data_IF_220019379450
#
_entry.id   IF_220019379450
#
_cell.length_a   1.000
_cell.length_b   1.000
_cell.length_c   1.000
_cell.angle_alpha   90.00
_cell.angle_beta   90.00
_cell.angle_gamma   90.00
#
_symmetry.space_group_name_H-M   'P 1'
#
loop_
_entity.id
_entity.type
_entity.pdbx_description
1 polymer ?
#
# COMPACT_ATOMS: atom_id res chain seq x y z
N UNK A 1 1.82 18.24 1.02
CA UNK A 1 1.77 16.60 0.52
C UNK A 1 0.30 16.27 0.51
N UNK A 2 -0.39 15.48 -0.77
CA UNK A 2 -1.18 14.82 -0.68
C UNK A 2 -1.61 13.49 -0.66
N UNK A 3 -1.60 12.57 -0.05
CA UNK A 3 -2.24 11.45 -0.17
C UNK A 3 -3.26 10.68 -0.85
N UNK A 4 -3.38 9.66 -1.51
CA UNK A 4 -4.41 8.90 -1.97
C UNK A 4 -4.70 7.59 -1.66
N UNK A 5 -5.57 7.26 -1.20
CA UNK A 5 -5.49 5.79 -0.55
C UNK A 5 -6.78 5.61 -1.38
N UNK A 6 -6.69 4.51 -2.50
CA UNK A 6 -7.87 3.83 -3.00
C UNK A 6 -8.13 2.53 -1.98
N UNK A 7 -8.98 1.77 -2.27
CA UNK A 7 -9.64 0.83 -1.43
C UNK A 7 -8.49 -0.62 -1.23
N UNK A 8 -8.40 -1.68 -0.11
CA UNK A 8 -7.84 -2.24 -0.34
C UNK A 8 -7.87 -3.26 -1.83
N UNK A 9 -6.57 -3.69 -2.19
CA UNK A 9 -6.55 -4.84 -3.41
C UNK A 9 -6.91 -4.01 -4.98
N UNK A 10 -7.09 -2.46 -4.65
CA UNK A 10 -6.98 -1.89 -5.82
C UNK A 10 -5.80 -1.98 -6.83
N UNK A 11 -5.81 -2.00 -8.11
CA UNK A 11 -4.46 -2.56 -8.97
C UNK A 11 -3.92 -0.59 -9.77
N UNK A 12 -2.44 -1.09 -9.62
CA UNK A 12 -1.19 0.12 -9.84
C UNK A 12 -2.21 1.33 -10.71
N UNK A 13 -2.80 0.51 -12.10
CA UNK A 13 -3.37 1.11 -13.21
C UNK A 13 -4.21 1.79 -12.38
N UNK A 14 -5.15 1.54 -11.37
CA UNK A 14 -6.48 2.16 -11.30
C UNK A 14 -6.00 3.42 -10.38
N UNK A 15 -5.26 3.25 -9.06
CA UNK A 15 -4.33 4.41 -9.17
C UNK A 15 -3.85 5.75 -9.62
N UNK A 16 -2.93 5.03 -11.09
CA UNK A 16 -2.77 6.30 -11.05
C UNK A 16 -3.78 7.15 -12.09
N UNK A 17 -4.60 6.00 -13.06
CA UNK A 17 -5.78 6.91 -13.29
C UNK A 17 -6.65 8.18 -12.44
N UNK A 18 -6.79 7.74 -11.24
CA UNK A 18 -6.93 8.37 -9.94
C UNK A 18 -5.89 9.32 -9.80
N UNK A 19 -4.88 9.50 -9.79
CA UNK A 19 -3.49 10.11 -9.32
C UNK A 19 -3.76 11.14 -10.70
N UNK A 20 -3.96 11.28 -11.81
CA UNK A 20 -3.18 11.80 -13.35
C UNK A 20 -4.64 12.67 -13.22
N UNK A 21 -5.96 12.23 -12.78
CA UNK A 21 -7.41 13.19 -12.31
C UNK A 21 -6.96 14.30 -11.44
N UNK A 22 -6.66 14.20 -10.21
CA UNK A 22 -6.05 14.56 -9.05
C UNK A 22 -4.49 16.13 -9.47
N UNK A 23 -3.73 15.31 -10.53
CA UNK A 23 -3.08 16.19 -11.15
C UNK A 23 -3.59 16.90 -12.04
N UNK A 24 -4.37 16.96 -13.23
CA UNK A 24 -4.67 17.29 -13.83
C UNK A 24 -5.65 18.54 -13.39
N UNK A 25 -6.27 18.54 -12.16
CA UNK A 25 -6.97 19.39 -11.33
C UNK A 25 -6.03 20.29 -10.62
N UNK A 26 -4.76 19.49 -10.21
CA UNK A 26 -3.85 20.69 -8.94
C UNK A 26 -3.35 21.80 -10.27
N UNK A 27 -2.61 21.26 -11.34
CA UNK A 27 -1.80 22.05 -12.05
C UNK A 27 -2.51 23.36 -12.91
N UNK A 28 -4.32 23.48 -12.69
CA UNK A 28 -5.04 24.44 -12.56
C UNK A 28 -4.57 25.62 -11.90
N UNK A 29 -4.26 25.13 -10.41
CA UNK A 29 -4.19 26.41 -9.34
C UNK A 29 -2.96 27.06 -9.52
N UNK A 30 -2.88 28.05 -10.03
CA UNK A 30 -2.10 29.54 -10.05
C UNK A 30 -0.89 29.03 -9.10
N UNK A 31 -1.22 28.81 -7.90
CA UNK A 31 -0.09 29.17 -6.96
C UNK A 31 0.70 27.72 -6.85
N UNK A 32 0.37 26.45 -7.51
CA UNK A 32 1.17 25.45 -8.12
C UNK A 32 2.00 25.86 -9.03
N UNK A 33 3.67 25.58 -8.48
CA UNK A 33 5.06 25.51 -9.64
C UNK A 33 4.83 24.08 -9.98
N UNK A 34 5.22 23.02 -9.44
CA UNK A 34 4.77 21.98 -10.10
C UNK A 34 4.56 20.83 -8.72
N UNK A 35 4.31 19.28 -9.30
CA UNK A 35 3.91 18.19 -8.91
C UNK A 35 5.23 17.17 -8.82
N UNK A 36 5.45 16.80 -8.21
CA UNK A 36 6.19 15.38 -8.12
C UNK A 36 4.92 14.02 -7.34
N UNK A 37 4.87 13.17 -8.43
CA UNK A 37 4.20 12.38 -8.17
C UNK A 37 5.50 10.89 -7.65
N UNK A 38 4.67 9.98 -6.89
CA UNK A 38 4.91 8.54 -6.16
C UNK A 38 3.41 8.09 -6.24
N UNK A 39 3.68 6.85 -7.46
CA UNK A 39 2.12 5.97 -7.30
C UNK A 39 2.85 4.71 -6.74
N UNK A 40 2.08 4.04 -6.27
CA UNK A 40 2.25 2.63 -5.91
C UNK A 40 3.41 2.40 -4.74
N UNK A 41 3.46 3.82 -3.81
CA UNK A 41 4.41 3.91 -2.73
C UNK A 41 3.17 4.57 -1.61
N UNK A 42 3.24 4.23 -0.46
CA UNK A 42 3.94 5.85 0.68
C UNK A 42 4.18 5.61 1.33
N UNK A 43 4.86 6.79 2.34
CA UNK A 43 6.00 6.80 3.20
C UNK A 43 5.17 6.45 4.54
N UNK A 44 3.76 5.96 4.57
CA UNK A 44 3.33 5.62 5.65
C UNK A 44 3.09 3.90 5.71
N UNK A 45 2.46 3.38 4.61
CA UNK A 45 3.10 1.79 4.34
C UNK A 45 4.00 1.13 3.75
N UNK A 46 4.74 1.82 2.68
CA UNK A 46 5.41 1.41 1.73
C UNK A 46 5.20 1.16 0.73
N UNK A 47 5.67 0.06 -0.31
CA UNK A 47 5.09 -0.55 -1.26
C UNK A 47 3.40 -0.89 -0.90
N UNK A 48 2.63 -0.14 -1.63
CA UNK A 48 1.41 -0.52 -1.80
C UNK A 48 0.39 0.22 -3.09
N UNK A 49 0.25 -0.82 -3.66
CA UNK A 49 -0.68 -0.22 -5.19
C UNK A 49 -1.48 0.46 -5.22
N UNK A 50 -2.34 0.49 -4.34
CA UNK A 50 -3.38 1.68 -3.85
C UNK A 50 -3.02 3.04 -3.18
N UNK A 51 -1.64 3.32 -3.77
CA UNK A 51 -1.15 4.36 -2.78
C UNK A 51 -1.30 5.11 -3.71
N UNK A 52 -1.02 6.58 -3.52
CA UNK A 52 -0.27 7.38 -4.03
C UNK A 52 0.21 9.00 -3.20
N UNK A 53 1.13 9.12 -3.35
CA UNK A 53 1.91 10.04 -2.78
C UNK A 53 1.91 11.47 -3.97
N UNK A 54 1.49 12.72 -3.71
CA UNK A 54 1.59 13.95 -4.53
C UNK A 54 2.51 15.12 -3.55
N UNK A 55 4.17 15.11 -3.97
CA UNK A 55 4.42 16.09 -2.79
C UNK A 55 4.55 17.80 -4.32
N UNK A 56 3.92 18.53 -3.71
CA UNK A 56 2.87 20.13 -4.13
C UNK A 56 3.81 21.22 -3.94
N UNK A 57 4.63 21.57 -4.90
CA UNK A 57 5.35 22.53 -4.58
C UNK A 57 4.85 23.50 -5.15
N UNK A 58 5.00 24.58 -3.95
CA UNK A 58 4.14 26.47 -4.13
C UNK A 58 5.10 26.89 -4.59
N UNK A 59 4.84 28.37 -5.04
CA UNK A 59 4.89 29.18 -5.97
C UNK A 59 5.81 29.98 -4.83
N UNK A 60 6.81 30.88 -5.03
CA UNK A 60 7.30 31.88 -3.76
C UNK A 60 6.37 32.80 -3.03
N UNK A 61 6.68 33.04 -1.92
CA UNK A 61 5.69 33.98 -1.26
C UNK A 61 5.21 35.40 -1.80
N UNK A 62 6.46 35.53 -2.56
CA UNK A 62 5.96 37.00 -3.98
C UNK A 62 4.84 36.89 -4.53
N UNK A 63 4.71 36.04 -4.93
CA UNK A 63 4.44 35.15 -5.96
C UNK A 63 2.64 35.22 -5.85
N UNK A 64 2.24 34.74 -3.92
CA UNK A 64 1.17 34.37 -3.42
C UNK A 64 0.72 35.17 -2.39
N UNK A 65 0.90 36.32 -2.40
CA UNK A 65 0.68 37.01 -1.56
C UNK A 65 -0.59 37.39 -0.74
N UNK A 66 -2.17 37.17 -1.55
CA UNK A 66 -3.36 36.82 -1.52
C UNK A 66 -4.01 35.66 -1.00
N UNK A 67 -3.00 34.80 -0.23
CA UNK A 67 -3.47 33.26 -0.12
C UNK A 67 -2.37 32.39 0.84
N UNK A 68 -2.99 31.64 1.96
CA UNK A 68 -2.33 31.21 2.51
C UNK A 68 -1.89 29.60 2.58
N UNK A 69 -1.12 28.88 2.80
CA UNK A 69 -1.09 27.62 2.64
C UNK A 69 -1.99 26.70 3.18
N UNK A 70 -2.98 27.26 4.23
CA UNK A 70 -4.34 26.47 4.40
C UNK A 70 -5.27 26.79 3.34
N UNK A 71 -6.06 28.20 2.97
CA UNK A 71 -6.48 28.30 1.69
C UNK A 71 -6.54 27.40 0.81
N UNK A 72 -5.46 27.30 0.48
CA UNK A 72 -4.79 26.73 -0.96
C UNK A 72 -5.66 25.18 -0.39
N UNK A 73 -4.87 24.38 0.88
CA UNK A 73 -4.94 23.06 1.03
C UNK A 73 -6.75 22.91 1.45
N UNK A 74 -7.70 23.68 1.88
CA UNK A 74 -8.94 23.79 1.86
C UNK A 74 -9.26 23.78 0.70
N UNK A 75 -9.37 24.36 -0.29
CA UNK A 75 -9.92 23.95 -1.53
C UNK A 75 -9.29 23.28 -2.78
N UNK A 76 -8.38 22.56 -2.13
CA UNK A 76 -7.79 21.41 -2.64
C UNK A 76 -8.49 20.03 -1.96
N UNK A 77 -8.64 20.22 -0.45
CA UNK A 77 -9.41 19.02 -0.45
C UNK A 77 -10.62 18.80 -0.52
N UNK A 78 -11.33 20.12 -0.36
CA UNK A 78 -12.73 20.21 -0.75
C UNK A 78 -13.04 19.37 -2.11
N UNK A 79 -12.34 19.62 -3.12
CA UNK A 79 -12.27 19.03 -4.45
C UNK A 79 -12.06 17.54 -4.56
N UNK A 80 -10.79 17.31 -4.07
CA UNK A 80 -10.55 16.02 -3.92
C UNK A 80 -11.05 14.90 -3.13
N UNK A 81 -12.23 15.49 -2.17
CA UNK A 81 -13.08 14.43 -0.97
C UNK A 81 -14.32 14.55 -2.43
N UNK A 82 -14.50 15.14 -3.04
CA UNK A 82 -15.74 14.52 -4.18
C UNK A 82 -15.11 13.18 -4.97
N UNK A 83 -13.70 12.72 -4.87
CA UNK A 83 -13.40 11.70 -5.52
C UNK A 83 -13.86 10.39 -5.25
N UNK A 84 -15.02 9.63 -5.62
CA UNK A 84 -15.57 8.41 -4.62
C UNK A 84 -14.87 7.51 -4.19
N UNK A 85 -13.35 7.33 -5.45
CA UNK A 85 -13.05 6.38 -5.36
C UNK A 85 -11.53 6.05 -4.17
N UNK A 86 -11.25 7.11 -3.65
CA UNK A 86 -10.63 7.24 -3.27
C UNK A 86 -10.28 8.30 -1.36
N UNK A 87 -9.82 7.92 -0.50
CA UNK A 87 -9.70 8.82 0.59
C UNK A 87 -8.47 9.80 0.38
N UNK A 88 -8.47 10.88 0.75
CA UNK A 88 -7.32 12.29 0.51
C UNK A 88 -7.51 12.50 1.88
N UNK A 89 -6.01 12.61 1.93
CA UNK A 89 -5.15 13.15 3.40
C UNK A 89 -4.15 14.22 3.03
N UNK A 90 -4.41 15.00 3.39
CA UNK A 90 -3.54 16.43 3.12
C UNK A 90 -2.66 16.90 4.13
N UNK A 91 -1.32 16.94 4.27
CA UNK A 91 -0.24 17.36 5.25
C UNK A 91 0.73 18.35 4.78
N UNK A 92 1.07 19.07 5.54
CA UNK A 92 2.37 19.87 5.56
C UNK A 92 3.63 19.16 6.24
N UNK A 93 4.60 19.76 5.67
CA UNK A 93 5.80 19.19 6.21
C UNK A 93 6.06 19.85 7.88
N UNK A 94 6.86 18.51 8.93
CA UNK A 94 6.83 18.87 10.29
C UNK A 94 7.38 20.56 10.30
N UNK A 95 7.70 21.07 11.06
CA UNK A 95 7.61 22.96 10.99
C UNK A 95 9.27 22.74 11.77
N UNK A 96 10.20 21.60 12.35
CA UNK A 96 11.58 21.30 12.62
C UNK A 96 11.68 19.76 11.51
N UNK A 97 12.86 20.09 10.23
CA UNK A 97 13.15 18.69 9.49
C UNK A 97 13.51 17.57 10.91
N UNK A 98 13.29 16.34 10.44
CA UNK A 98 13.12 15.70 11.17
C UNK A 98 12.56 15.15 12.82
N UNK A 99 11.64 15.98 13.11
CA UNK A 99 10.66 16.13 14.21
C UNK A 99 9.64 15.61 14.08
N UNK A 100 9.94 14.01 13.57
CA UNK A 100 8.18 13.82 12.71
C UNK A 100 8.18 13.52 11.35
N UNK A 101 6.94 12.50 10.74
CA UNK A 101 7.05 12.90 9.44
C UNK A 101 6.06 14.04 8.52
N UNK A 102 5.04 14.32 9.59
CA UNK A 102 4.13 15.33 9.03
C UNK A 102 3.99 16.42 10.47
N UNK A 103 3.00 17.25 10.79
CA UNK A 103 2.74 18.22 11.93
C UNK A 103 1.73 17.51 12.34
N UNK A 104 1.67 17.48 13.08
CA UNK A 104 0.88 17.05 14.76
C UNK A 104 1.51 15.95 15.57
N UNK A 105 1.12 14.75 15.96
CA UNK A 105 1.23 13.93 16.45
C UNK A 105 1.55 12.10 16.05
N UNK A 106 2.68 11.78 16.51
CA UNK A 106 2.30 10.21 16.14
C UNK A 106 2.68 9.40 17.36
N UNK A 107 1.89 8.37 17.18
CA UNK A 107 1.69 7.56 18.59
C UNK A 107 1.67 5.88 18.22
N UNK A 108 2.87 5.55 18.69
CA UNK A 108 3.38 3.72 18.50
C UNK A 108 1.90 3.09 19.52
N UNK A 109 1.25 2.13 18.86
CA UNK A 109 0.24 1.13 19.77
C UNK A 109 0.78 -0.21 19.55
N UNK A 110 1.25 -0.72 20.40
CA UNK A 110 2.10 -1.48 20.45
C UNK A 110 1.59 -3.08 20.79
N UNK A 111 1.67 -4.16 20.67
CA UNK A 111 1.05 -5.30 21.14
C UNK A 111 1.75 -6.40 22.11
N UNK A 112 1.57 -5.85 23.71
CA UNK A 112 2.84 -6.30 24.32
C UNK A 112 2.31 -7.68 25.13
N UNK A 113 2.94 -8.48 25.54
CA UNK A 113 2.51 -9.70 26.65
C UNK A 113 2.30 -10.46 25.10
N UNK A 114 1.22 -10.99 25.71
CA UNK A 114 0.32 -12.28 25.19
C UNK A 114 -0.73 -11.51 24.05
N UNK A 115 -0.82 -10.51 24.09
CA UNK A 115 -2.16 -9.63 23.11
C UNK A 115 -1.26 -9.42 21.49
N UNK A 116 -2.50 -10.60 20.95
CA UNK A 116 -2.39 -10.83 19.22
C UNK A 116 -2.10 -10.08 18.18
N UNK A 117 -1.99 -10.05 16.90
CA UNK A 117 -2.67 -9.24 15.90
C UNK A 117 -4.07 -8.59 15.73
N UNK A 118 -4.90 -9.28 16.68
CA UNK A 118 -6.32 -9.39 16.80
C UNK A 118 -6.46 -8.44 17.13
N UNK A 119 -5.79 -8.51 18.82
CA UNK A 119 -6.12 -7.23 19.58
C UNK A 119 -5.44 -6.36 19.74
N UNK A 120 -4.68 -6.54 18.81
CA UNK A 120 -4.18 -4.62 18.36
C UNK A 120 -5.07 -4.24 17.37
N UNK A 121 -5.28 -4.84 16.64
CA UNK A 121 -6.73 -4.31 15.65
C UNK A 121 -7.84 -3.79 16.36
N UNK A 122 -8.19 -4.67 17.09
CA UNK A 122 -9.82 -4.06 18.01
C UNK A 122 -8.98 -2.59 19.04
N UNK A 123 -8.19 -2.46 19.48
CA UNK A 123 -7.49 -1.72 20.06
C UNK A 123 -7.45 -0.68 19.37
N UNK A 124 -6.97 -0.61 17.97
CA UNK A 124 -6.44 0.18 17.10
C UNK A 124 -8.26 1.21 16.47
N UNK A 125 -9.18 0.13 16.20
CA UNK A 125 -10.25 0.35 15.69
C UNK A 125 -11.53 1.09 17.03
N UNK A 126 -10.80 0.68 18.04
CA UNK A 126 -11.62 1.21 19.19
C UNK A 126 -11.05 2.76 19.60
N UNK A 127 -9.56 3.13 19.54
CA UNK A 127 -9.13 4.36 19.29
C UNK A 127 -9.74 5.48 18.21
N UNK A 128 -9.11 4.64 17.34
CA UNK A 128 -10.05 5.43 16.00
C UNK A 128 -11.37 6.15 16.00
N UNK A 129 -12.26 5.14 16.54
CA UNK A 129 -13.40 5.42 16.30
C UNK A 129 -13.42 6.75 17.93
N UNK A 130 -12.89 6.25 18.68
CA UNK A 130 -12.91 7.18 19.50
C UNK A 130 -12.27 8.54 19.65
N UNK A 131 -11.70 8.70 18.94
CA UNK A 131 -11.08 9.79 18.51
C UNK A 131 -11.53 10.04 17.67
N UNK A 132 -12.23 9.91 16.62
CA UNK A 132 -12.89 10.29 15.25
C UNK A 132 -14.28 11.42 16.16
N UNK A 133 -14.21 11.41 17.06
CA UNK A 133 -15.79 12.12 17.81
C UNK A 133 -15.14 13.68 18.55
N UNK A 134 -13.78 13.75 18.65
CA UNK A 134 -13.03 14.72 19.29
C UNK A 134 -13.30 15.18 18.34
N UNK A 135 -13.87 16.89 18.34
CA UNK A 135 -13.64 18.24 18.01
C UNK A 135 -12.59 18.82 17.43
N UNK A 136 -11.67 18.15 18.80
CA UNK A 136 -9.97 18.95 18.49
C UNK A 136 -8.99 17.97 18.18
N UNK A 137 -9.41 17.18 17.31
CA UNK A 137 -8.53 15.98 16.63
C UNK A 137 -9.11 16.08 15.05
N UNK A 138 -8.47 16.34 13.72
CA UNK A 138 -8.36 16.28 12.42
C UNK A 138 -7.27 15.31 12.00
N UNK A 139 -7.50 14.42 10.51
CA UNK A 139 -6.76 13.99 10.17
C UNK A 139 -5.85 12.51 10.54
N UNK A 140 -7.16 11.94 11.30
CA UNK A 140 -6.59 10.89 11.69
C UNK A 140 -6.41 9.66 11.01
N UNK A 141 -5.11 8.96 11.33
CA UNK A 141 -5.06 7.52 10.27
C UNK A 141 -4.49 6.40 11.13
N UNK A 142 -4.69 5.49 10.41
CA UNK A 142 -3.66 4.31 11.14
C UNK A 142 -2.81 3.61 10.22
N UNK A 143 -1.73 3.08 10.71
CA UNK A 143 -1.05 2.39 9.57
C UNK A 143 -1.39 1.01 9.48
N UNK A 144 -2.41 0.35 10.56
CA UNK A 144 -2.51 -1.01 10.23
C UNK A 144 -3.64 -1.62 8.91
N UNK A 145 -3.43 -2.33 8.51
CA UNK A 145 -4.38 -2.85 7.59
C UNK A 145 -4.33 -4.03 7.43
N UNK A 146 -5.40 -4.78 7.80
CA UNK A 146 -6.05 -5.92 8.52
C UNK A 146 -6.88 -6.98 7.88
N UNK A 147 -7.21 -6.46 7.02
CA UNK A 147 -8.37 -7.42 6.03
C UNK A 147 -7.97 -6.64 4.33
N UNK A 148 -6.01 -6.97 4.01
CA UNK A 148 -6.07 -7.02 2.84
C UNK A 148 -6.96 -8.76 2.07
N UNK A 149 -7.59 -8.23 1.03
CA UNK A 149 -7.87 -9.67 0.63
C UNK A 149 -6.51 -10.45 -0.21
N UNK A 150 -6.71 -11.58 -0.29
CA UNK A 150 -5.53 -12.27 -0.45
C UNK A 150 -5.64 -13.91 -0.97
N UNK A 151 -4.99 -13.93 -2.18
CA UNK A 151 -5.48 -16.02 -2.30
C UNK A 151 -4.12 -16.92 -1.58
N UNK A 152 -5.02 -17.54 -0.60
CA UNK A 152 -4.41 -18.49 0.34
C UNK A 152 -4.35 -20.10 -0.84
N UNK A 153 -2.96 -20.49 -1.09
CA UNK A 153 -3.11 -21.80 -1.56
C UNK A 153 -2.74 -22.27 -0.41
N UNK A 154 -3.53 -23.55 -0.19
CA UNK A 154 -3.34 -24.88 0.68
C UNK A 154 -2.76 -26.00 0.41
N UNK A 155 -1.71 -26.53 0.45
CA UNK A 155 -0.79 -27.26 -0.42
C UNK A 155 -0.87 -28.34 0.26
N UNK A 156 -1.46 -29.79 -0.03
CA UNK A 156 -1.02 -30.77 0.53
C UNK A 156 0.00 -31.75 0.15
N UNK A 157 0.77 -31.95 1.00
CA UNK A 157 2.32 -31.94 1.46
C UNK A 157 2.19 -33.45 1.05
N UNK A 158 1.50 -33.88 1.34
CA UNK A 158 1.10 -35.64 1.39
C UNK A 158 1.27 -35.83 -0.10
N UNK A 159 0.33 -35.41 -0.86
CA UNK A 159 0.26 -35.61 -2.94
C UNK A 159 1.23 -35.04 -3.39
N UNK A 160 1.98 -33.70 -2.86
CA UNK A 160 3.36 -33.15 -3.53
C UNK A 160 4.34 -34.14 -2.87
N UNK A 161 4.34 -35.17 -2.20
CA UNK A 161 5.40 -36.11 -1.89
C UNK A 161 5.20 -37.07 -2.55
N UNK A 162 4.25 -37.53 -2.48
CA UNK A 162 3.75 -38.82 -3.28
C UNK A 162 3.97 -38.71 -4.87
N UNK A 163 3.95 -37.49 -5.37
CA UNK A 163 4.18 -37.35 -6.85
C UNK A 163 5.49 -36.97 -6.97
N UNK A 164 6.80 -36.94 -5.63
CA UNK A 164 7.91 -36.66 -6.14
C UNK A 164 8.09 -35.24 -6.59
N UNK A 165 7.28 -34.44 -6.10
CA UNK A 165 8.07 -32.88 -6.41
C UNK A 165 8.31 -32.20 -5.14
N UNK A 166 9.70 -31.53 -5.61
CA UNK A 166 9.74 -30.88 -4.35
C UNK A 166 8.70 -29.97 -4.06
N UNK A 167 8.84 -29.61 -2.35
CA UNK A 167 8.23 -28.24 -1.88
C UNK A 167 8.14 -27.09 -2.47
N UNK A 168 10.04 -26.95 -2.37
CA UNK A 168 10.40 -25.48 -2.80
C UNK A 168 10.49 -25.06 -4.09
N UNK A 169 9.89 -26.19 -4.97
CA UNK A 169 9.72 -26.02 -6.45
C UNK A 169 8.43 -25.66 -6.30
N UNK A 170 7.31 -26.67 -5.57
CA UNK A 170 5.60 -25.42 -5.74
C UNK A 170 5.87 -24.30 -5.29
N UNK A 171 6.10 -23.95 -4.42
CA UNK A 171 6.08 -22.46 -3.96
C UNK A 171 7.53 -21.59 -4.83
N UNK A 172 8.32 -21.62 -5.15
CA UNK A 172 8.71 -20.95 -5.95
C UNK A 172 8.22 -20.75 -7.38
N UNK A 173 7.44 -21.66 -8.01
CA UNK A 173 6.49 -22.16 -9.23
C UNK A 173 5.42 -20.73 -9.00
N UNK A 174 4.86 -20.90 -8.04
CA UNK A 174 3.61 -19.77 -7.51
C UNK A 174 4.23 -18.66 -7.37
N UNK A 175 5.41 -18.34 -6.90
CA UNK A 175 6.18 -16.99 -7.36
C UNK A 175 6.30 -16.44 -8.64
N UNK A 176 6.81 -17.81 -9.54
CA UNK A 176 7.14 -17.02 -10.26
C UNK A 176 6.19 -16.59 -10.74
N UNK A 177 5.05 -17.46 -11.18
CA UNK A 177 3.55 -16.64 -11.86
C UNK A 177 3.05 -16.03 -11.17
N UNK A 178 2.38 -15.78 -10.31
CA UNK A 178 1.68 -15.07 -9.46
C UNK A 178 2.17 -13.66 -9.09
N UNK A 179 3.32 -13.95 -8.51
CA UNK A 179 4.01 -12.35 -8.17
C UNK A 179 4.85 -11.98 -9.39
N UNK A 180 6.28 -12.31 -8.78
CA UNK A 180 8.01 -12.24 -9.96
C UNK A 180 8.92 -12.72 -8.97
N UNK A 181 9.30 -12.80 -10.14
CA UNK A 181 10.86 -13.45 -9.51
C UNK A 181 11.91 -12.54 -10.61
N UNK A 182 12.94 -12.06 -9.69
CA UNK A 182 14.11 -12.07 -9.68
C UNK A 182 15.21 -12.60 -10.38
N UNK A 183 15.35 -11.85 -12.03
CA UNK A 183 16.67 -12.90 -12.57
C UNK A 183 17.88 -12.60 -12.24
N UNK A 184 17.88 -11.15 -13.13
CA UNK A 184 19.44 -10.71 -13.11
C UNK A 184 19.27 -9.25 -13.05
N UNK A 185 20.41 -8.27 -13.41
CA UNK A 185 20.07 -7.12 -13.53
C UNK A 185 21.16 -6.47 -14.61
N UNK A 186 20.86 -5.69 -15.35
CA UNK A 186 22.05 -5.46 -16.54
C UNK A 186 21.99 -3.56 -16.72
N UNK A 187 23.35 -2.57 -16.93
CA UNK A 187 23.38 -1.78 -17.00
C UNK A 187 22.93 -1.42 -18.26
N UNK A 188 22.32 -0.35 -18.42
CA UNK A 188 21.34 1.16 -19.70
C UNK A 188 21.67 2.64 -19.08
N UNK A 189 22.06 3.38 -19.62
CA UNK A 189 21.92 4.60 -19.65
C UNK A 189 22.89 5.02 -18.19
N UNK A 190 23.72 4.36 -17.52
CA UNK A 190 24.31 4.67 -16.15
C UNK A 190 23.48 4.75 -15.06
N UNK A 191 22.25 3.45 -15.56
CA UNK A 191 21.59 3.11 -14.37
C UNK A 191 21.84 1.64 -14.35
N UNK A 192 21.31 1.09 -13.71
CA UNK A 192 21.13 -0.72 -13.17
C UNK A 192 19.65 -0.67 -13.32
N UNK A 193 18.85 -1.20 -14.30
CA UNK A 193 17.59 -2.04 -14.16
C UNK A 193 17.52 -3.77 -13.86
N UNK A 194 16.67 -3.75 -12.89
CA UNK A 194 16.34 -4.97 -12.85
C UNK A 194 15.63 -6.20 -13.80
N UNK A 195 15.90 -7.26 -13.88
CA UNK A 195 14.64 -8.10 -14.91
C UNK A 195 13.91 -9.17 -13.89
N UNK A 196 12.68 -8.73 -14.24
CA UNK A 196 11.90 -9.53 -13.35
C UNK A 196 10.96 -10.61 -14.05
N UNK A 197 10.54 -11.73 -14.09
CA UNK A 197 10.13 -12.86 -14.58
C UNK A 197 8.40 -12.75 -13.79
N UNK A 198 7.20 -12.77 -15.00
CA UNK A 198 6.19 -13.24 -14.02
C UNK A 198 5.49 -13.92 -15.35
N UNK A 199 3.83 -13.99 -15.15
CA UNK A 199 3.03 -14.19 -15.83
C UNK A 199 2.32 -13.38 -16.29
N UNK A 200 2.01 -12.84 -17.87
CA UNK A 200 1.00 -11.69 -18.03
C UNK A 200 -0.13 -11.98 -17.34
N UNK A 201 -1.17 -10.88 -17.35
CA UNK A 201 -1.75 -10.37 -16.51
C UNK A 201 -3.17 -11.38 -16.78
N UNK A 202 -3.61 -11.60 -18.34
CA UNK A 202 -4.73 -12.37 -18.56
C UNK A 202 -4.45 -13.65 -17.77
N UNK A 203 -3.44 -14.52 -17.27
CA UNK A 203 -2.80 -15.44 -16.92
C UNK A 203 -2.78 -15.73 -15.88
N UNK A 204 -3.01 -14.31 -14.49
CA UNK A 204 -3.11 -14.78 -13.17
C UNK A 204 -3.96 -13.24 -12.82
N UNK A 205 -5.02 -13.37 -13.34
CA UNK A 205 -6.31 -12.63 -12.89
C UNK A 205 -7.49 -13.16 -12.26
N UNK A 206 -7.24 -14.54 -12.28
CA UNK A 206 -8.49 -15.26 -11.66
C UNK A 206 -7.71 -16.34 -10.95
N UNK A 207 -8.26 -16.64 -9.62
CA UNK A 207 -8.05 -17.83 -8.98
C UNK A 207 -7.71 -19.03 -9.82
N UNK A 208 -8.83 -19.04 -10.63
CA UNK A 208 -8.75 -20.54 -11.23
C UNK A 208 -8.07 -20.65 -12.14
N UNK A 209 -7.14 -19.99 -13.15
CA UNK A 209 -5.86 -19.63 -13.94
C UNK A 209 -4.63 -20.53 -13.11
N UNK A 210 -4.81 -20.99 -12.01
CA UNK A 210 -3.62 -21.69 -11.17
C UNK A 210 -3.78 -23.18 -11.75
N UNK A 211 -4.78 -23.48 -12.51
CA UNK A 211 -5.19 -24.64 -13.51
C UNK A 211 -3.74 -24.51 -14.24
N UNK A 212 -3.12 -23.37 -14.73
CA UNK A 212 -2.74 -23.04 -16.06
C UNK A 212 -1.47 -23.43 -15.69
N UNK A 213 -0.96 -23.30 -14.59
CA UNK A 213 0.57 -23.84 -13.31
C UNK A 213 0.91 -25.10 -13.28
N UNK A 214 2.23 -25.21 -14.05
CA UNK A 214 2.81 -26.84 -14.27
C UNK A 214 3.98 -26.66 -13.08
N UNK A 215 4.51 -27.52 -12.25
CA UNK A 215 5.77 -27.83 -11.50
C UNK A 215 6.32 -29.13 -11.60
N UNK A 216 7.53 -29.25 -11.95
CA UNK A 216 8.56 -30.48 -12.61
C UNK A 216 8.80 -31.26 -11.36
N UNK A 217 8.73 -32.31 -11.45
CA UNK A 217 8.60 -33.33 -10.59
C UNK A 217 9.95 -33.75 -10.85
N UNK A 218 10.42 -35.00 -9.92
CA UNK A 218 11.94 -35.45 -9.72
C UNK A 218 12.40 -35.99 -11.08
N UNK A 219 11.41 -36.55 -11.21
CA UNK A 219 11.00 -37.63 -12.52
C UNK A 219 11.01 -36.88 -13.77
N UNK A 220 11.12 -35.81 -13.62
CA UNK A 220 10.59 -34.98 -15.68
C UNK A 220 9.27 -34.89 -15.57
N UNK A 221 8.28 -35.51 -15.22
CA UNK A 221 6.65 -35.49 -15.46
C UNK A 221 6.34 -33.52 -14.70
N UNK A 222 5.60 -33.16 -15.49
CA UNK A 222 4.76 -31.92 -15.40
C UNK A 222 3.79 -32.01 -14.43
N UNK A 223 3.69 -31.52 -13.36
CA UNK A 223 2.51 -31.91 -12.73
C UNK A 223 1.71 -30.57 -12.52
N UNK A 224 0.20 -30.16 -12.79
CA UNK A 224 -0.38 -29.17 -12.10
C UNK A 224 -0.43 -28.76 -10.84
N UNK A 225 -0.33 -27.58 -10.67
CA UNK A 225 -0.78 -26.97 -9.45
C UNK A 225 -1.81 -27.25 -8.48
N UNK A 226 -3.21 -27.68 -9.38
CA UNK A 226 -4.68 -27.82 -8.71
C UNK A 226 -4.22 -29.56 -8.62
N UNK A 227 -3.37 -30.27 -8.67
CA UNK A 227 -3.30 -31.77 -8.30
C UNK A 227 -2.51 -31.37 -6.75
N UNK A 228 -1.99 -30.83 -6.78
CA UNK A 228 -1.04 -30.58 -5.25
C UNK A 228 -1.73 -29.58 -4.33
N UNK A 229 -2.70 -28.95 -4.23
CA UNK A 229 -3.50 -28.05 -3.47
C UNK A 229 -4.56 -27.59 -4.06
N UNK A 230 -5.24 -26.62 -3.08
CA UNK A 230 -6.43 -25.29 -3.80
C UNK A 230 -6.08 -24.15 -3.00
N UNK A 231 -7.07 -23.46 -4.14
CA UNK A 231 -7.21 -22.15 -3.50
C UNK A 231 -8.25 -21.38 -3.36
N UNK A 232 -7.91 -20.64 -2.16
CA UNK A 232 -9.45 -19.77 -1.66
C UNK A 232 -9.20 -18.76 -1.02
N UNK A 233 -9.83 -17.83 -1.43
CA UNK A 233 -9.85 -16.19 -0.90
C UNK A 233 -9.75 -15.91 0.79
N UNK A 234 -9.10 -15.20 1.13
CA UNK A 234 -8.76 -15.04 2.30
C UNK A 234 -8.66 -13.79 2.67
N UNK A 235 -8.47 -13.25 3.93
CA UNK A 235 -8.30 -11.63 3.95
C UNK A 235 -7.31 -11.83 5.39
N UNK A 236 -5.92 -11.27 5.24
CA UNK A 236 -4.90 -10.85 5.94
C UNK A 236 -4.61 -9.55 6.13
N UNK A 237 -3.83 -9.28 6.96
CA UNK A 237 -2.64 -8.36 7.31
C UNK A 237 -1.40 -7.93 5.81
N UNK A 238 -1.58 -6.68 4.82
CA UNK A 238 -0.42 -6.48 3.95
C UNK A 238 0.76 -6.17 4.69
N UNK A 239 0.96 -5.65 5.80
CA UNK A 239 1.97 -5.65 6.58
C UNK A 239 1.75 -5.56 7.72
N UNK A 240 3.57 -6.25 8.56
CA UNK A 240 3.18 -6.14 9.66
C UNK A 240 4.60 -5.48 10.68
N UNK A 241 3.88 -4.48 11.39
CA UNK A 241 5.03 -3.32 11.36
C UNK A 241 5.46 -3.83 12.67
N UNK A 242 6.52 -3.36 13.68
CA UNK A 242 7.16 -3.78 14.68
C UNK A 242 7.97 -2.18 14.99
N UNK A 243 7.80 -2.27 16.24
CA UNK A 243 8.75 -1.15 17.05
C UNK A 243 8.68 -2.08 18.24
N UNK A 244 10.20 -1.50 18.68
CA UNK A 244 10.93 -2.06 19.84
C UNK A 244 10.76 -3.47 20.14
N UNK A 245 10.64 -3.68 18.29
CA UNK A 245 10.35 -5.47 18.43
C UNK A 245 8.95 -5.95 18.58
N UNK A 246 8.02 -4.94 19.28
CA UNK A 246 6.47 -5.64 19.40
C UNK A 246 5.25 -4.86 17.76
N UNK A 247 5.01 -6.04 17.66
CA UNK A 247 3.67 -5.39 16.58
C UNK A 247 2.99 -4.17 17.11
N UNK A 248 2.90 -3.38 16.04
CA UNK A 248 2.40 -2.30 16.42
C UNK A 248 1.85 -1.17 14.89
N UNK A 249 0.86 -0.99 15.47
CA UNK A 249 0.00 0.03 14.94
C UNK A 249 0.55 1.85 15.21
N UNK A 250 0.57 2.26 14.27
CA UNK A 250 1.17 3.90 13.90
C UNK A 250 -0.08 4.71 13.57
N UNK A 251 -0.72 5.29 15.00
CA UNK A 251 -1.88 6.52 14.72
C UNK A 251 -1.36 7.75 14.46
N UNK A 252 -1.52 8.29 13.65
CA UNK A 252 -1.15 9.61 13.40
C UNK A 252 -2.34 10.45 13.53
N UNK A 253 -2.53 11.93 14.00
CA UNK A 253 -3.43 13.14 13.48
C UNK A 253 -3.01 14.66 14.07
N UNK A 254 -3.67 15.42 13.84
CA UNK A 254 -3.53 16.57 14.02
C UNK A 254 -4.59 17.70 14.91
N UNK A 255 -4.24 18.33 15.91
CA UNK A 255 -5.01 19.29 16.24
C UNK A 255 -6.09 19.90 15.01
N UNK A 256 -7.48 19.87 15.21
CA UNK A 256 -8.13 20.84 14.53
C UNK A 256 -8.22 22.20 14.35
N UNK A 257 -8.23 22.79 12.80
CA UNK A 257 -8.07 24.36 13.12
C UNK A 257 -8.85 24.86 13.90
N UNK A 258 -8.72 25.97 14.91
CA UNK A 258 -9.44 26.74 15.51
C UNK A 258 -9.92 28.01 15.27
#
# INVERSE_FOLDING_TARGET
>A
KVELELPEGSTLERTRIVTERAIAYLEKNPYIEYIQNVTGSSPRVGSNQGRAELTVILKPWEERKNTTIEKIMDTVEKHLREYPECKVYLSTPPVIPGLGSSGGFEMQLEARGEATFDNLVDAADTLMYYASKRKELAGLSSSLQSEIPQLYFDVDRDKVKMLGVPLADVFSTMKAYTGSVYVNDFNMFNRIYKVYIQAEAPYREHKDNINLFFVKASNGAMVPLTSLGNASYTTGPGSIKRFNMFTTAVIRGAAAPG
#
